data_IF_276269544146
#
_entry.id   IF_276269544146
#
_cell.length_a   1.000
_cell.length_b   1.000
_cell.length_c   1.000
_cell.angle_alpha   90.00
_cell.angle_beta   90.00
_cell.angle_gamma   90.00
#
_symmetry.space_group_name_H-M   'P 1'
#
loop_
_entity.id
_entity.type
_entity.pdbx_description
1 polymer ?
#
# COMPACT_ATOMS: atom_id res chain seq x y z
N UNK A 1 14.03 -28.40 -37.11
CA UNK A 1 12.43 -28.39 -37.17
C UNK A 1 12.08 -28.08 -35.53
N UNK A 2 12.53 -28.93 -34.86
CA UNK A 2 12.19 -29.19 -33.63
C UNK A 2 12.68 -28.56 -32.66
N UNK A 3 13.53 -27.08 -33.08
CA UNK A 3 13.83 -26.28 -31.96
C UNK A 3 13.24 -25.07 -32.06
N UNK A 4 12.02 -24.81 -32.77
CA UNK A 4 10.91 -23.26 -32.86
C UNK A 4 9.80 -23.72 -31.93
N UNK A 5 9.67 -24.65 -31.38
CA UNK A 5 8.59 -24.93 -30.52
C UNK A 5 9.16 -25.27 -28.48
N UNK A 6 10.42 -24.92 -28.74
CA UNK A 6 11.27 -24.69 -27.42
C UNK A 6 10.78 -23.22 -27.00
N UNK A 7 11.61 -22.19 -28.26
CA UNK A 7 11.16 -20.87 -27.57
C UNK A 7 10.14 -20.22 -27.72
N UNK A 8 9.18 -20.54 -28.25
CA UNK A 8 7.70 -20.23 -27.26
C UNK A 8 7.28 -20.15 -25.65
N UNK A 9 7.49 -21.60 -25.66
CA UNK A 9 7.50 -21.96 -23.76
C UNK A 9 8.23 -21.13 -23.21
N UNK A 10 9.63 -20.29 -23.15
CA UNK A 10 10.53 -19.99 -22.57
C UNK A 10 9.74 -17.93 -22.51
N UNK A 11 8.77 -17.70 -23.72
CA UNK A 11 8.22 -16.36 -23.34
C UNK A 11 7.35 -16.25 -22.70
N UNK A 12 6.16 -17.26 -22.23
CA UNK A 12 5.23 -17.63 -21.31
C UNK A 12 5.98 -17.57 -19.74
N UNK A 13 6.58 -18.05 -19.55
CA UNK A 13 7.48 -18.00 -18.20
C UNK A 13 7.85 -16.92 -17.77
N UNK A 14 8.01 -15.45 -18.61
CA UNK A 14 8.57 -14.35 -18.07
C UNK A 14 7.71 -13.25 -17.77
N UNK A 15 6.11 -13.45 -17.79
CA UNK A 15 4.93 -13.11 -17.07
C UNK A 15 4.53 -12.89 -15.67
N UNK A 16 5.57 -12.39 -15.31
CA UNK A 16 4.96 -12.33 -13.74
C UNK A 16 5.16 -10.43 -13.65
N UNK A 17 3.87 -10.07 -13.94
CA UNK A 17 3.79 -8.23 -13.92
C UNK A 17 3.57 -8.05 -12.91
N UNK A 18 4.27 -7.34 -11.99
CA UNK A 18 4.07 -5.79 -11.10
C UNK A 18 2.87 -5.40 -11.35
N UNK A 19 1.85 -4.96 -10.60
CA UNK A 19 0.35 -4.25 -10.61
C UNK A 19 0.75 -2.98 -10.52
N UNK A 20 0.37 -2.10 -11.07
CA UNK A 20 0.64 -0.67 -10.61
C UNK A 20 -0.82 0.30 -10.45
N UNK A 21 -1.35 0.66 -9.73
CA UNK A 21 -2.56 1.31 -9.48
C UNK A 21 -2.89 2.21 -8.84
N UNK A 22 -2.48 3.75 -9.83
CA UNK A 22 -2.27 4.98 -9.20
C UNK A 22 -3.89 5.80 -9.17
N UNK A 23 -3.63 6.29 -7.85
CA UNK A 23 -4.46 6.89 -7.15
C UNK A 23 -5.66 6.15 -7.23
N UNK A 24 -6.03 4.83 -6.07
CA UNK A 24 -6.69 4.27 -6.79
C UNK A 24 -8.28 4.50 -5.65
N UNK A 25 -9.42 4.61 -6.53
CA UNK A 25 -10.65 4.87 -5.50
C UNK A 25 -11.11 4.13 -4.35
N UNK A 26 -11.81 4.59 -3.64
CA UNK A 26 -12.52 4.29 -2.14
C UNK A 26 -13.79 4.58 -2.42
N UNK A 27 -14.28 3.89 -0.96
CA UNK A 27 -16.40 4.32 -0.66
C UNK A 27 -15.82 5.21 0.34
N UNK A 28 -14.99 4.67 1.25
CA UNK A 28 -15.24 5.66 2.33
C UNK A 28 -13.95 5.35 3.48
N UNK A 29 -13.61 6.90 4.18
CA UNK A 29 -12.82 6.82 4.98
C UNK A 29 -12.73 7.20 5.86
N UNK A 30 -12.24 7.44 6.99
CA UNK A 30 -12.34 7.55 8.62
C UNK A 30 -12.16 9.42 8.68
N UNK A 31 -10.96 9.71 8.04
CA UNK A 31 -10.13 10.65 8.34
C UNK A 31 -9.60 11.47 6.83
N UNK A 32 -8.61 12.63 6.53
CA UNK A 32 -8.29 12.88 5.38
C UNK A 32 -6.80 12.95 5.69
N UNK A 33 -5.89 13.02 6.64
CA UNK A 33 -4.89 13.19 6.44
C UNK A 33 -3.96 12.27 5.66
N UNK A 34 -3.97 10.84 5.74
CA UNK A 34 -3.00 9.68 4.80
C UNK A 34 -4.47 9.74 3.58
N UNK A 35 -3.12 9.92 2.53
CA UNK A 35 -4.47 10.20 0.92
C UNK A 35 -2.97 8.30 0.75
N UNK A 36 -3.82 7.61 -0.15
CA UNK A 36 -3.23 6.67 -0.75
C UNK A 36 -3.08 7.14 -2.11
N UNK A 37 -1.83 7.76 -2.82
CA UNK A 37 -1.79 8.15 -4.34
C UNK A 37 -1.26 6.40 -4.76
N UNK A 38 -0.32 5.72 -4.50
CA UNK A 38 -0.44 4.14 -5.31
C UNK A 38 -0.24 3.05 -4.40
N UNK A 39 -0.88 2.14 -5.55
CA UNK A 39 -0.61 0.74 -4.83
C UNK A 39 0.43 0.13 -6.14
N UNK A 40 1.32 -0.04 -5.66
CA UNK A 40 2.42 -1.34 -6.26
C UNK A 40 2.20 -2.82 -5.87
N UNK A 41 1.77 -3.71 -6.56
CA UNK A 41 1.65 -4.64 -6.14
C UNK A 41 2.65 -6.28 -6.44
N UNK A 42 3.47 -6.70 -6.06
CA UNK A 42 4.23 -7.69 -6.73
C UNK A 42 4.37 -9.20 -6.27
N UNK A 43 5.20 -10.06 -6.63
CA UNK A 43 4.92 -10.87 -5.78
C UNK A 43 5.76 -10.97 -4.30
N UNK A 44 6.54 -9.92 -3.97
CA UNK A 44 7.30 -10.20 -3.33
C UNK A 44 6.97 -9.02 -1.64
N UNK A 45 5.93 -8.01 -2.30
CA UNK A 45 5.44 -7.15 -1.19
C UNK A 45 4.37 -6.47 -2.02
N UNK A 46 3.46 -5.26 -1.35
CA UNK A 46 2.46 -4.86 -1.71
C UNK A 46 3.18 -3.60 -1.12
N UNK A 47 3.10 -2.21 -1.57
CA UNK A 47 3.51 -1.20 -1.42
C UNK A 47 2.39 -0.42 -1.64
N UNK A 48 2.44 0.61 -0.63
CA UNK A 48 1.30 1.48 -0.85
C UNK A 48 2.28 2.90 -0.10
N UNK A 49 1.59 4.01 -1.50
CA UNK A 49 1.99 5.18 -1.57
C UNK A 49 1.11 6.05 -0.73
N UNK A 50 2.14 6.84 0.42
CA UNK A 50 0.84 7.83 1.20
C UNK A 50 1.54 9.40 0.84
N UNK A 51 0.63 9.86 0.49
CA UNK A 51 0.44 11.17 0.21
C UNK A 51 -0.10 11.95 1.71
N UNK A 52 0.31 12.01 2.78
CA UNK A 52 -0.05 13.07 4.12
C UNK A 52 -0.11 14.25 4.18
N UNK A 53 -0.94 14.97 4.59
CA UNK A 53 -1.71 16.27 4.86
C UNK A 53 -2.06 16.87 5.56
N UNK A 54 -1.37 17.67 6.66
CA UNK A 54 -1.61 17.93 7.87
C UNK A 54 -1.18 19.42 8.40
N UNK A 55 -1.34 20.26 9.49
CA UNK A 55 -1.01 21.17 10.09
C UNK A 55 0.30 21.13 9.91
N UNK A 56 0.90 22.41 9.38
CA UNK A 56 2.66 22.39 9.49
C UNK A 56 3.08 22.59 10.80
N UNK A 57 4.03 21.76 11.11
CA UNK A 57 4.50 21.68 12.10
C UNK A 57 4.00 20.96 13.74
N UNK A 58 2.94 20.27 13.01
CA UNK A 58 2.01 19.27 14.19
C UNK A 58 2.71 18.21 13.51
N UNK A 59 2.49 16.81 14.17
CA UNK A 59 3.53 15.72 14.18
C UNK A 59 2.37 14.85 13.52
N UNK A 60 2.83 13.49 13.26
CA UNK A 60 1.87 12.31 12.51
C UNK A 60 2.89 11.30 12.83
N UNK A 61 2.31 9.88 13.40
CA UNK A 61 3.14 8.93 13.33
C UNK A 61 2.63 7.62 12.76
N UNK A 62 3.73 6.48 13.12
CA UNK A 62 3.03 5.49 11.79
C UNK A 62 3.59 4.28 12.52
N UNK A 63 2.97 3.56 13.47
CA UNK A 63 3.08 2.29 14.10
C UNK A 63 3.62 1.31 14.23
N UNK A 64 3.20 1.10 12.73
CA UNK A 64 3.88 -0.73 12.22
C UNK A 64 2.27 -1.70 12.93
N UNK A 65 1.95 -0.85 13.11
CA UNK A 65 0.40 -1.64 13.15
C UNK A 65 -0.60 -1.73 11.98
N UNK A 66 -0.82 -0.90 11.03
CA UNK A 66 -1.92 -0.79 10.19
C UNK A 66 -1.42 -1.97 9.24
N UNK A 67 -2.56 -2.87 8.58
CA UNK A 67 -2.55 -4.17 7.81
C UNK A 67 -3.48 -3.45 6.68
N UNK A 68 -3.45 -4.58 5.60
CA UNK A 68 -4.46 -4.94 4.49
C UNK A 68 -5.24 -5.85 5.32
N UNK A 69 -6.11 -5.50 4.17
CA UNK A 69 -7.84 -7.01 4.25
C UNK A 69 -8.25 -6.84 3.32
N UNK A 70 -8.28 -8.32 2.99
CA UNK A 70 -9.14 -8.29 2.24
C UNK A 70 -10.43 -8.03 2.24
N UNK A 71 -10.96 -7.29 1.33
CA UNK A 71 -12.73 -7.43 1.44
C UNK A 71 -13.91 -8.58 1.34
N UNK A 72 -13.12 -9.16 0.35
CA UNK A 72 -14.01 -10.38 0.09
C UNK A 72 -14.19 -11.44 1.18
N UNK A 73 -12.34 -11.47 1.42
CA UNK A 73 -12.27 -12.94 2.49
C UNK A 73 -11.91 -12.86 3.67
N UNK A 74 -11.78 -11.10 4.66
CA UNK A 74 -11.15 -10.96 5.78
C UNK A 74 -9.72 -11.16 5.82
N UNK A 75 -9.17 -11.87 4.94
CA UNK A 75 -7.35 -12.03 5.17
C UNK A 75 -6.61 -10.63 5.14
N UNK A 76 -5.93 -10.44 6.44
CA UNK A 76 -5.21 -9.52 7.11
C UNK A 76 -3.56 -9.83 6.00
N UNK A 77 -2.92 -8.77 5.53
CA UNK A 77 -1.85 -8.59 5.12
C UNK A 77 -0.95 -7.86 6.05
N UNK A 78 0.14 -7.83 6.54
CA UNK A 78 0.46 -7.44 7.55
C UNK A 78 1.74 -6.80 6.86
N UNK A 79 1.86 -5.25 7.84
CA UNK A 79 3.02 -4.14 7.59
C UNK A 79 4.57 -4.88 7.82
N UNK A 80 5.25 -4.79 6.36
CA UNK A 80 6.78 -5.16 6.86
C UNK A 80 8.01 -3.99 7.19
N UNK A 81 7.36 -3.04 6.49
CA UNK A 81 8.09 -1.65 6.74
C UNK A 81 8.05 -0.68 5.81
N UNK A 82 8.56 0.49 6.72
CA UNK A 82 8.48 1.92 5.89
C UNK A 82 9.32 2.21 5.57
N UNK A 83 9.23 3.64 4.15
CA UNK A 83 10.29 4.50 3.70
C UNK A 83 9.99 5.52 3.55
N UNK A 84 10.94 6.61 3.92
CA UNK A 84 10.48 8.11 4.17
C UNK A 84 10.02 8.45 5.24
N UNK A 85 9.38 7.47 5.80
CA UNK A 85 9.52 8.08 7.42
C UNK A 85 9.83 7.01 8.48
N UNK A 86 10.05 7.38 9.99
CA UNK A 86 10.61 6.62 10.88
C UNK A 86 9.03 6.35 11.89
N UNK A 87 9.43 4.18 12.23
CA UNK A 87 8.35 4.28 12.82
C UNK A 87 8.29 4.73 14.02
N UNK A 88 7.15 4.31 14.73
CA UNK A 88 6.76 4.96 16.40
C UNK A 88 7.74 5.91 16.71
N UNK A 89 7.62 6.76 16.08
CA UNK A 89 8.11 8.07 16.15
C UNK A 89 7.33 9.62 16.04
N UNK A 90 7.14 10.79 16.72
CA UNK A 90 6.77 11.66 16.33
C UNK A 90 7.39 12.17 15.19
N UNK A 91 6.66 12.45 13.95
CA UNK A 91 7.75 13.17 12.67
C UNK A 91 6.99 14.48 12.55
N UNK A 92 7.62 15.41 12.67
CA UNK A 92 6.57 16.71 12.50
C UNK A 92 6.92 17.24 11.46
N UNK A 93 5.37 17.66 10.73
CA UNK A 93 5.31 18.28 9.50
C UNK A 93 6.02 19.53 8.76
N UNK A 94 6.41 19.67 7.82
CA UNK A 94 7.17 20.76 7.32
C UNK A 94 6.18 21.37 6.90
N UNK A 95 6.83 22.91 6.06
CA UNK A 95 5.87 23.85 6.62
C UNK A 95 5.26 23.75 5.35
N UNK A 96 5.54 22.92 4.54
CA UNK A 96 4.09 22.74 3.32
C UNK A 96 2.83 22.06 3.68
N UNK A 97 3.12 21.79 4.80
CA UNK A 97 1.91 20.59 5.51
C UNK A 97 1.79 19.14 4.87
N UNK A 98 2.47 19.06 3.92
CA UNK A 98 2.62 17.86 3.21
C UNK A 98 4.12 17.00 3.52
N UNK A 99 3.77 15.82 3.39
CA UNK A 99 5.12 14.16 3.30
C UNK A 99 4.71 13.45 2.63
N UNK A 100 5.51 12.70 1.86
CA UNK A 100 5.27 11.42 1.38
C UNK A 100 6.19 10.35 1.73
N UNK A 101 5.51 9.46 1.61
CA UNK A 101 6.06 7.98 2.07
C UNK A 101 5.16 6.93 1.87
N UNK A 102 6.46 5.63 2.22
CA UNK A 102 5.63 4.37 1.30
C UNK A 102 5.62 2.94 2.70
N UNK A 103 4.51 2.80 2.63
CA UNK A 103 4.34 1.65 3.85
C UNK A 103 3.87 0.26 3.05
N UNK A 104 5.15 -0.94 3.47
CA UNK A 104 5.51 -2.06 2.79
C UNK A 104 4.63 -3.23 3.42
N UNK A 105 3.27 -3.84 2.87
CA UNK A 105 3.21 -4.88 3.15
C UNK A 105 3.31 -6.25 2.67
N UNK A 106 2.58 -7.26 2.99
CA UNK A 106 3.05 -9.04 2.86
C UNK A 106 2.73 -8.82 1.41
N UNK A 107 2.73 -9.33 0.50
CA UNK A 107 1.86 -9.40 -1.02
C UNK A 107 0.46 -10.17 -1.11
N UNK A 108 0.01 -9.29 -2.10
CA UNK A 108 -1.77 -9.37 -1.71
C UNK A 108 -1.58 -10.66 -3.01
N UNK A 109 -2.34 -11.57 -2.79
CA UNK A 109 -3.10 -12.66 -4.21
C UNK A 109 -3.32 -11.92 -5.23
N UNK A 110 -3.04 -12.61 -6.62
CA UNK A 110 -3.47 -11.91 -7.71
C UNK A 110 -4.97 -11.82 -7.74
N UNK A 111 -6.06 -12.74 -7.27
CA UNK A 111 -7.19 -12.75 -7.22
C UNK A 111 -7.74 -11.70 -6.09
N UNK A 112 -7.45 -10.66 -5.22
CA UNK A 112 -7.60 -9.93 -4.62
C UNK A 112 -7.89 -8.53 -5.25
N UNK A 113 -9.21 -8.39 -5.21
CA UNK A 113 -9.47 -6.78 -6.19
C UNK A 113 -10.02 -5.52 -5.19
N UNK A 114 -10.49 -6.14 -3.97
CA UNK A 114 -10.88 -5.09 -3.07
C UNK A 114 -10.46 -5.44 -1.56
N UNK A 115 -9.75 -4.37 -0.89
CA UNK A 115 -8.79 -4.41 0.34
C UNK A 115 -9.18 -2.49 0.70
N UNK A 116 -9.13 -3.24 2.21
CA UNK A 116 -9.38 -2.14 3.08
C UNK A 116 -7.62 -1.47 3.94
N UNK A 117 -7.22 -0.71 4.00
CA UNK A 117 -6.32 0.08 4.74
C UNK A 117 -7.25 0.22 6.17
N UNK A 118 -6.20 -0.74 7.59
CA UNK A 118 -7.04 -0.43 8.35
C UNK A 118 -5.42 -0.21 9.84
N UNK A 119 -6.15 0.51 10.51
CA UNK A 119 -4.86 0.67 11.25
C UNK A 119 -5.97 0.53 13.01
N UNK A 120 -5.91 -0.67 14.16
CA UNK A 120 -6.69 -0.78 14.93
C UNK A 120 -6.16 0.17 15.74
N UNK A 121 -4.96 1.10 16.23
CA UNK A 121 -4.39 1.59 17.17
C UNK A 121 -4.55 3.23 16.71
N UNK A 122 -5.35 3.34 15.65
CA UNK A 122 -5.56 4.82 15.06
C UNK A 122 -6.15 4.92 13.91
N UNK A 123 -7.96 4.29 14.26
CA UNK A 123 -8.73 4.30 13.30
C UNK A 123 -9.15 5.53 12.69
N UNK A 124 -8.78 6.43 12.80
CA UNK A 124 -9.06 7.65 12.33
C UNK A 124 -7.98 7.50 10.84
N UNK A 125 -7.48 6.76 10.56
CA UNK A 125 -6.88 6.57 9.38
C UNK A 125 -7.05 5.49 8.23
N UNK A 126 -8.49 5.22 8.93
CA UNK A 126 -8.31 3.97 7.88
C UNK A 126 -9.53 3.93 6.60
N UNK A 127 -9.82 3.27 5.86
CA UNK A 127 -10.01 3.22 4.42
C UNK A 127 -10.11 2.25 3.31
N UNK A 128 -11.43 2.93 3.20
CA UNK A 128 -12.17 1.24 3.13
C UNK A 128 -12.56 1.06 1.27
N UNK A 129 -12.82 -0.10 1.04
CA UNK A 129 -12.97 -0.27 -0.33
C UNK A 129 -12.21 0.00 -1.39
N UNK A 130 -11.14 0.14 -1.52
CA UNK A 130 -9.78 0.64 -1.92
C UNK A 130 -9.99 -0.24 -3.58
#
# INVERSE_FOLDING_TARGET
MKTTLFCILLLLSGIVSAQTIDHPPFKARSGSISNITRIERTPENTRVYIHAIFRPHWWIMEDGDTYLEDAATGKKYLFKSAEGIELKKEVYMPDSGTMDYVLVFEPLPSETQTIHFLNPTDPEGNIYDI
#
